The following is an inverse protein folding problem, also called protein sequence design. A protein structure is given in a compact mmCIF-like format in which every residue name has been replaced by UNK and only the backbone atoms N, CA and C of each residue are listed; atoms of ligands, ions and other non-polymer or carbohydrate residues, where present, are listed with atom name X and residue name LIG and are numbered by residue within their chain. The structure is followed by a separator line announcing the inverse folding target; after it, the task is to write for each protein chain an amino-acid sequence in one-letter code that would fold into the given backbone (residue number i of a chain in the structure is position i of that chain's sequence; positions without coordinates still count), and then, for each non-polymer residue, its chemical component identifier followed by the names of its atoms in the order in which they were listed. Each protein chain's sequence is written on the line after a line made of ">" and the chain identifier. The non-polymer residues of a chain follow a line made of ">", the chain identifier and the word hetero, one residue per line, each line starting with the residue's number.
data_IF_115031086617
#
_entry.id   IF_115031086617
#
_cell.length_a   1.000
_cell.length_b   1.000
_cell.length_c   1.000
_cell.angle_alpha   90.00
_cell.angle_beta   90.00
_cell.angle_gamma   90.00
#
_symmetry.space_group_name_H-M   'P 1'
#
loop_
_entity.id
_entity.type
_entity.pdbx_description
1 polymer ?
#
# COMPACT_ATOMS: atom_id res chain seq x y z
N UNK A 1 -14.07 18.94 -10.89
CA UNK A 1 -13.61 17.73 -9.89
C UNK A 1 -12.14 17.30 -10.42
N UNK A 2 -11.26 17.55 -9.23
CA UNK A 2 -9.83 17.04 -9.60
C UNK A 2 -9.67 15.50 -9.01
N UNK A 3 -9.38 14.37 -9.75
CA UNK A 3 -9.40 13.14 -9.23
C UNK A 3 -8.19 13.14 -8.80
N UNK A 4 -7.92 12.56 -7.63
CA UNK A 4 -6.78 12.08 -6.82
C UNK A 4 -6.23 11.09 -6.93
N UNK A 5 -4.85 10.76 -7.64
CA UNK A 5 -4.66 9.27 -7.52
C UNK A 5 -4.10 8.59 -6.64
N UNK A 6 -4.37 7.20 -6.56
CA UNK A 6 -4.30 6.61 -5.05
C UNK A 6 -3.32 5.43 -5.41
N UNK A 7 -2.32 5.28 -5.21
CA UNK A 7 -1.48 4.67 -4.72
C UNK A 7 -1.46 3.26 -3.64
N UNK A 8 -1.51 2.22 -3.77
CA UNK A 8 -1.94 1.24 -2.69
C UNK A 8 -0.51 0.18 -2.75
N UNK A 9 -0.05 -0.14 -1.69
CA UNK A 9 1.20 -1.63 -1.25
C UNK A 9 0.98 -2.52 -0.41
N UNK A 10 0.75 -3.59 -1.46
CA UNK A 10 -0.06 -4.48 -0.74
C UNK A 10 1.09 -5.40 -0.66
N UNK A 11 1.19 -5.25 0.97
CA UNK A 11 2.77 -5.89 1.52
C UNK A 11 1.60 -7.38 2.41
N UNK A 12 3.27 -8.02 2.71
CA UNK A 12 2.62 -8.76 4.13
C UNK A 12 3.97 -9.14 4.46
N UNK A 13 4.18 -9.38 6.23
CA UNK A 13 4.86 -9.63 6.86
C UNK A 13 6.23 -11.05 6.02
N UNK A 14 5.55 -11.79 5.80
CA UNK A 14 6.48 -13.01 4.66
C UNK A 14 7.27 -12.31 4.14
N UNK A 15 7.00 -11.34 3.24
CA UNK A 15 7.12 -10.76 1.86
C UNK A 15 8.55 -10.74 1.64
N UNK A 16 9.35 -10.69 1.91
CA UNK A 16 11.23 -10.10 1.56
C UNK A 16 11.46 -9.33 1.16
N UNK A 17 10.58 -9.19 -0.09
CA UNK A 17 11.05 -7.96 -1.57
C UNK A 17 9.91 -6.78 -0.89
N UNK A 18 9.12 -6.76 -0.60
CA UNK A 18 7.95 -5.81 -0.10
C UNK A 18 8.91 -5.07 0.99
N UNK A 19 9.72 -5.31 1.82
CA UNK A 19 10.46 -4.91 2.75
C UNK A 19 11.74 -3.98 2.23
N UNK A 20 12.30 -4.42 1.26
CA UNK A 20 13.20 -3.64 0.72
C UNK A 20 12.25 -2.32 -0.55
N UNK A 21 11.04 -2.38 -0.88
CA UNK A 21 10.38 -1.55 -1.64
C UNK A 21 9.46 -0.53 -0.69
N UNK A 22 9.60 -0.98 0.99
CA UNK A 22 8.64 -0.32 1.64
C UNK A 22 9.39 0.99 1.95
N UNK A 23 10.84 1.53 2.04
CA UNK A 23 11.64 3.03 1.81
C UNK A 23 11.10 4.06 0.75
N UNK A 24 11.31 3.05 -0.42
CA UNK A 24 11.08 3.78 -0.96
C UNK A 24 9.74 3.92 -1.48
N UNK A 25 8.42 3.27 -1.20
CA UNK A 25 7.43 3.76 -1.79
C UNK A 25 6.73 5.26 -0.24
N UNK A 26 7.73 5.01 0.70
CA UNK A 26 7.26 6.07 1.72
C UNK A 26 8.00 7.53 1.17
N UNK A 27 9.04 6.90 0.76
CA UNK A 27 10.41 8.71 -0.39
C UNK A 27 8.99 8.88 -1.28
N UNK A 28 8.33 8.12 -1.74
CA UNK A 28 7.40 8.64 -3.52
C UNK A 28 5.87 9.07 -2.30
N UNK A 29 5.37 8.71 -1.05
CA UNK A 29 4.63 9.20 -0.56
C UNK A 29 4.62 10.88 0.09
N UNK A 30 5.77 11.15 0.89
CA UNK A 30 6.43 12.71 0.19
C UNK A 30 6.96 13.49 -0.59
N UNK A 31 7.08 12.87 -1.86
CA UNK A 31 7.15 13.73 -2.64
C UNK A 31 5.94 13.84 -3.90
N UNK A 32 4.81 12.94 -3.57
CA UNK A 32 3.57 13.34 -3.92
C UNK A 32 2.54 13.87 -3.55
N UNK A 33 2.27 14.79 -2.64
CA UNK A 33 1.47 15.48 -2.12
C UNK A 33 0.59 15.20 -2.35
N UNK A 34 0.17 15.53 -3.97
CA UNK A 34 -1.19 15.38 -4.53
C UNK A 34 -1.80 13.68 -4.82
N UNK A 35 -1.19 12.67 -4.08
CA UNK A 35 -1.53 11.38 -4.30
C UNK A 35 -1.96 10.96 -2.83
N UNK A 36 -2.74 10.26 -2.73
CA UNK A 36 -3.02 9.18 -1.39
C UNK A 36 -2.21 8.03 -1.57
N UNK A 37 -1.21 7.88 -0.71
CA UNK A 37 -0.28 6.36 -0.39
C UNK A 37 -1.29 5.59 0.55
N UNK A 38 -1.75 4.27 0.54
CA UNK A 38 -1.58 3.53 1.47
C UNK A 38 -1.40 2.14 1.78
N UNK A 39 -1.19 1.19 2.80
CA UNK A 39 -0.40 0.45 2.78
C UNK A 39 -1.53 -0.69 3.25
N UNK A 40 -1.60 -2.09 1.93
CA UNK A 40 -2.63 -2.75 3.36
C UNK A 40 -1.89 -4.02 3.69
N UNK A 41 -1.81 -4.67 4.29
CA UNK A 41 -1.76 -6.25 4.65
C UNK A 41 -2.14 -7.04 4.37
N UNK A 42 -1.97 -7.89 3.22
CA UNK A 42 -2.88 -9.09 3.23
C UNK A 42 -2.94 -10.36 3.95
N UNK A 43 -2.23 -10.38 4.83
CA UNK A 43 -2.37 -11.36 6.15
C UNK A 43 -3.37 -10.68 7.27
N UNK A 44 -3.39 -9.40 7.25
CA UNK A 44 -5.25 -8.73 8.31
C UNK A 44 -6.28 -8.41 7.68
N UNK A 45 -6.24 -9.62 6.04
CA UNK A 45 -7.26 -9.33 5.69
C UNK A 45 -8.30 -10.91 5.41
N UNK A 46 -9.15 -10.64 6.77
CA UNK A 46 -10.12 -11.44 6.77
C UNK A 46 -11.15 -11.51 6.00
N UNK A 47 -10.42 -13.00 4.77
CA UNK A 47 -11.96 -12.71 3.38
C UNK A 47 -12.51 -13.78 4.25
N UNK A 48 -14.15 -13.17 4.83
CA UNK A 48 -15.20 -13.67 4.71
C UNK A 48 -15.71 -13.94 3.49
N UNK A 49 -15.18 -15.15 2.69
CA UNK A 49 -16.15 -16.26 1.97
C UNK A 49 -17.43 -16.63 2.78
N UNK A 50 -18.31 -15.79 2.66
CA UNK A 50 -19.73 -16.58 3.19
C UNK A 50 -19.96 -17.00 1.81
N UNK A 51 -20.65 -18.26 1.87
CA UNK A 51 -21.11 -19.21 0.94
C UNK A 51 -22.05 -18.73 0.23
#
# INVERSE_FOLDING_TARGET
>A
MARIPVIIDFTASWCGPCRVIAPVFAEYAKKFPGAIFLKVDVDELKVSIAP
#
